data_IF_289194180926
#
_entry.id   IF_289194180926
#
_cell.length_a   1.000
_cell.length_b   1.000
_cell.length_c   1.000
_cell.angle_alpha   90.00
_cell.angle_beta   90.00
_cell.angle_gamma   90.00
#
_symmetry.space_group_name_H-M   'P 1'
#
loop_
_entity.id
_entity.type
_entity.pdbx_description
1 polymer ?
#
# COMPACT_ATOMS: atom_id res chain seq x y z
N UNK A 1 22.38 -12.09 22.81
CA UNK A 1 21.04 -11.45 22.83
C UNK A 1 20.85 -10.27 21.76
N UNK A 2 21.94 -9.68 21.26
CA UNK A 2 21.44 -8.46 20.03
C UNK A 2 21.08 -9.38 19.00
N UNK A 3 21.53 -10.39 18.51
CA UNK A 3 20.92 -11.59 17.18
C UNK A 3 19.59 -11.84 16.97
N UNK A 4 18.96 -12.09 18.23
CA UNK A 4 17.35 -12.49 18.51
C UNK A 4 16.86 -11.05 18.19
N UNK A 5 17.39 -10.13 18.53
CA UNK A 5 16.26 -8.82 18.30
C UNK A 5 16.43 -8.15 17.28
N UNK A 6 17.57 -7.89 16.82
CA UNK A 6 17.37 -7.90 15.01
C UNK A 6 16.30 -8.55 14.24
N UNK A 7 16.78 -9.73 14.16
CA UNK A 7 15.65 -11.03 13.51
C UNK A 7 14.47 -10.60 13.90
N UNK A 8 13.82 -10.17 14.80
CA UNK A 8 12.29 -9.83 15.22
C UNK A 8 11.93 -8.65 14.53
N UNK A 9 12.86 -7.87 14.52
CA UNK A 9 12.89 -6.15 14.18
C UNK A 9 12.28 -6.27 12.67
N UNK A 10 13.70 -6.96 12.20
CA UNK A 10 13.16 -7.47 10.69
C UNK A 10 11.98 -8.41 10.60
N UNK A 11 11.69 -9.25 11.03
CA UNK A 11 10.58 -10.09 10.53
C UNK A 11 9.34 -8.95 11.01
N UNK A 12 9.49 -8.10 11.71
CA UNK A 12 8.00 -7.20 12.06
C UNK A 12 8.00 -6.44 10.64
N UNK A 13 9.13 -5.92 10.07
CA UNK A 13 9.55 -5.01 9.09
C UNK A 13 8.37 -5.36 7.56
N UNK A 14 8.91 -7.09 7.73
CA UNK A 14 8.59 -7.60 6.24
C UNK A 14 7.11 -7.77 6.69
N UNK A 15 6.71 -8.27 7.95
CA UNK A 15 4.95 -8.47 8.07
C UNK A 15 4.24 -7.16 7.98
N UNK A 16 4.53 -5.87 8.21
CA UNK A 16 3.90 -4.72 7.64
C UNK A 16 4.35 -4.43 6.09
N UNK A 17 5.47 -5.10 5.71
CA UNK A 17 5.52 -4.27 3.96
C UNK A 17 4.32 -5.27 3.08
N UNK A 18 4.09 -6.46 3.89
CA UNK A 18 3.18 -7.86 3.16
C UNK A 18 1.29 -6.89 3.33
N UNK A 19 1.82 -6.53 4.64
CA UNK A 19 0.26 -5.79 4.74
C UNK A 19 0.32 -4.47 3.88
N UNK A 20 0.59 -3.91 3.88
CA UNK A 20 0.42 -2.54 3.42
C UNK A 20 0.66 -2.76 1.63
N UNK A 21 1.24 -4.01 1.08
CA UNK A 21 1.20 -4.32 -0.21
C UNK A 21 -0.18 -4.97 -0.19
N UNK A 22 -1.01 -5.68 0.45
CA UNK A 22 -2.26 -6.21 0.42
C UNK A 22 -2.97 -4.73 0.31
N UNK A 23 -3.32 -4.45 1.31
CA UNK A 23 -3.77 -3.01 1.24
C UNK A 23 -3.93 -1.92 -0.28
N UNK A 24 -2.89 -2.15 -0.52
CA UNK A 24 -2.23 -1.54 -2.08
C UNK A 24 -3.08 -2.00 -2.76
N UNK A 25 -2.95 -3.28 -2.92
CA UNK A 25 -3.88 -3.95 -3.84
C UNK A 25 -5.14 -3.97 -4.12
N UNK A 26 -5.39 -4.36 -2.40
CA UNK A 26 -7.51 -3.66 -2.51
C UNK A 26 -7.66 -2.09 -3.08
N UNK A 27 -7.08 -1.24 -2.82
CA UNK A 27 -6.94 -0.03 -3.07
C UNK A 27 -7.06 0.40 -4.63
N UNK A 28 -6.42 -1.05 -5.15
CA UNK A 28 -6.35 -0.72 -6.84
C UNK A 28 -7.20 -1.58 -7.35
N UNK A 29 -7.78 -2.83 -6.52
CA UNK A 29 -9.04 -3.34 -7.11
C UNK A 29 -10.51 -2.86 -6.94
N UNK A 30 -10.43 -1.84 -6.31
CA UNK A 30 -11.54 -0.28 -5.52
C UNK A 30 -11.86 0.33 -7.06
N UNK A 31 -10.24 0.77 -6.89
CA UNK A 31 -10.65 2.06 -7.91
C UNK A 31 -10.68 1.56 -9.49
N UNK A 32 -10.40 0.51 -9.75
CA UNK A 32 -10.80 -0.73 -11.22
C UNK A 32 -11.95 -0.47 -11.08
N UNK A 33 -12.39 -0.98 -10.17
CA UNK A 33 -14.11 -1.62 -9.94
C UNK A 33 -15.33 0.03 -9.90
N UNK A 34 -14.48 0.83 -10.01
CA UNK A 34 -15.20 2.01 -9.61
C UNK A 34 -14.84 2.59 -10.86
N UNK A 35 -13.54 2.93 -11.25
CA UNK A 35 -13.07 3.44 -12.68
C UNK A 35 -14.03 2.88 -13.90
N UNK A 36 -14.59 1.47 -13.97
CA UNK A 36 -15.52 0.33 -14.89
C UNK A 36 -16.88 0.96 -15.00
N UNK A 37 -17.49 1.95 -13.94
CA UNK A 37 -19.21 2.39 -14.46
C UNK A 37 -18.70 3.34 -15.46
N UNK A 38 -20.25 3.20 -16.01
CA UNK A 38 -20.32 3.49 -17.33
C UNK A 38 -20.82 5.44 -16.94
N UNK A 39 -21.13 5.98 -15.79
CA UNK A 39 -21.47 6.80 -15.50
C UNK A 39 -20.97 7.17 -14.22
N UNK A 40 -19.65 8.18 -13.77
CA UNK A 40 -19.80 8.30 -12.41
C UNK A 40 -20.06 9.93 -11.95
N UNK A 41 -20.80 9.47 -10.70
CA UNK A 41 -21.24 10.65 -10.11
C UNK A 41 -20.15 11.27 -9.65
N UNK A 42 -20.67 12.91 -9.23
CA UNK A 42 -19.35 14.03 -8.14
C UNK A 42 -19.05 13.38 -7.15
N UNK A 43 -19.65 11.89 -6.72
CA UNK A 43 -19.19 11.47 -5.17
C UNK A 43 -18.98 10.56 -5.83
N UNK A 44 -18.61 9.65 -6.47
CA UNK A 44 -17.90 8.47 -7.14
C UNK A 44 -16.60 9.28 -7.74
N UNK A 45 -16.95 9.93 -8.64
CA UNK A 45 -14.95 11.32 -8.29
C UNK A 45 -14.67 11.75 -7.35
N UNK A 46 -15.05 12.18 -6.23
CA UNK A 46 -14.56 12.09 -5.16
C UNK A 46 -13.98 11.18 -4.45
N UNK A 47 -14.99 9.79 -4.44
CA UNK A 47 -14.25 8.79 -4.11
C UNK A 47 -13.05 8.29 -4.18
N UNK A 48 -12.97 8.14 -6.05
CA UNK A 48 -11.84 7.75 -6.90
C UNK A 48 -10.66 8.52 -6.64
N UNK A 49 -10.75 9.72 -6.74
CA UNK A 49 -9.86 10.37 -6.63
C UNK A 49 -9.19 10.22 -4.31
N UNK A 50 -10.05 10.06 -3.82
CA UNK A 50 -9.48 9.86 -2.48
C UNK A 50 -8.59 8.64 -2.35
N UNK A 51 -9.18 7.64 -3.45
CA UNK A 51 -8.56 6.03 -3.59
C UNK A 51 -7.21 6.36 -4.04
N UNK A 52 -7.01 7.54 -5.16
CA UNK A 52 -5.79 7.57 -5.57
C UNK A 52 -4.58 7.96 -4.45
N UNK A 53 -5.29 8.98 -4.32
CA UNK A 53 -4.09 9.31 -3.16
C UNK A 53 -3.98 8.70 -1.83
N UNK A 54 -4.48 7.90 -1.90
CA UNK A 54 -4.72 6.82 -0.45
C UNK A 54 -3.35 5.72 -0.91
N UNK A 55 -4.07 5.44 -2.39
CA UNK A 55 -3.06 4.51 -2.62
C UNK A 55 -1.58 4.73 -3.51
N UNK A 56 -1.15 5.87 -3.66
CA UNK A 56 0.32 6.79 -3.97
C UNK A 56 0.59 6.62 -2.26
N UNK A 57 0.05 7.11 -1.20
CA UNK A 57 0.70 6.94 0.09
C UNK A 57 1.45 5.86 0.69
N UNK A 58 0.23 4.44 0.16
CA UNK A 58 0.93 3.40 0.48
C UNK A 58 2.05 3.18 -0.94
N UNK A 59 1.91 3.37 -1.68
CA UNK A 59 3.21 2.67 -2.70
C UNK A 59 4.38 3.71 -2.19
N UNK A 60 4.38 5.14 -2.13
CA UNK A 60 5.30 5.52 -1.11
C UNK A 60 5.87 5.19 0.27
N UNK A 61 4.88 4.58 1.05
CA UNK A 61 5.22 3.70 1.81
C UNK A 61 6.11 2.31 1.49
N UNK A 62 5.39 1.40 1.03
CA UNK A 62 6.20 0.27 0.37
C UNK A 62 7.69 0.54 0.21
N UNK A 63 7.71 1.93 -0.80
CA UNK A 63 8.94 2.12 -1.36
C UNK A 63 10.16 2.25 -0.23
N UNK A 64 9.74 3.47 0.72
CA UNK A 64 10.47 3.43 1.78
C UNK A 64 10.77 2.42 2.80
N UNK A 65 9.81 1.51 3.21
CA UNK A 65 10.03 0.43 3.75
C UNK A 65 10.78 -0.41 2.79
N UNK A 66 10.63 -0.87 1.52
CA UNK A 66 11.65 -1.81 0.73
C UNK A 66 12.94 -1.39 0.74
N UNK A 67 13.32 0.04 1.10
CA UNK A 67 14.63 0.35 0.78
C UNK A 67 15.02 0.38 2.24
N UNK A 68 14.42 0.41 3.37
CA UNK A 68 14.75 0.11 4.65
C UNK A 68 15.02 -1.77 5.23
N UNK A 69 14.22 -2.12 4.23
CA UNK A 69 14.53 -3.63 4.08
C UNK A 69 16.07 -4.22 3.11
N UNK A 70 16.30 -3.40 2.39
CA UNK A 70 17.12 -3.83 1.38
C UNK A 70 16.67 -4.37 -0.14
N UNK A 71 15.37 -4.30 0.10
CA UNK A 71 14.94 -4.67 -1.37
C UNK A 71 14.73 -4.13 -2.00
N UNK A 72 15.23 -4.39 -3.25
CA UNK A 72 14.86 -3.15 -4.52
C UNK A 72 13.43 -2.59 -4.53
N UNK A 73 13.26 -1.42 -5.05
CA UNK A 73 12.24 -0.67 -4.42
C UNK A 73 11.17 -0.94 -5.35
#
# INVERSE_FOLDING_TARGET
>A
MENTIEVSAQKDLVGRLELLQAEHRELDAKIIKLGQQAYLSADDQLELAGLKKLKLKKKDEIFLLKEQLGIDP
#
